data_IF_137236839637
#
_entry.id   IF_137236839637
#
_cell.length_a   1.000
_cell.length_b   1.000
_cell.length_c   1.000
_cell.angle_alpha   90.00
_cell.angle_beta   90.00
_cell.angle_gamma   90.00
#
_symmetry.space_group_name_H-M   'P 1'
#
loop_
_entity.id
_entity.type
_entity.pdbx_description
1 polymer ?
#
# COMPACT_ATOMS: atom_id res chain seq x y z
N UNK A 1 -26.00 9.19 -12.13
CA UNK A 1 -25.41 8.08 -13.11
C UNK A 1 -23.68 8.01 -13.60
N UNK A 2 -23.45 9.51 -13.75
CA UNK A 2 -21.52 9.68 -13.66
C UNK A 2 -20.90 8.83 -12.58
N UNK A 3 -20.89 8.78 -11.46
CA UNK A 3 -20.46 8.34 -10.44
C UNK A 3 -20.52 6.90 -10.70
N UNK A 4 -21.44 6.10 -10.50
CA UNK A 4 -21.60 4.74 -10.65
C UNK A 4 -21.18 4.07 -12.05
N UNK A 5 -21.28 4.77 -13.62
CA UNK A 5 -20.37 4.56 -14.01
C UNK A 5 -18.94 4.32 -14.01
N UNK A 6 -18.17 5.55 -13.36
CA UNK A 6 -17.04 5.38 -13.17
C UNK A 6 -16.41 4.19 -12.35
N UNK A 7 -17.46 4.35 -11.53
CA UNK A 7 -17.18 2.94 -10.14
C UNK A 7 -17.33 1.04 -11.31
N UNK A 8 -17.95 1.07 -12.30
CA UNK A 8 -18.17 0.02 -13.30
C UNK A 8 -16.96 -0.01 -13.60
N UNK A 9 -16.49 0.98 -14.50
CA UNK A 9 -15.17 0.86 -15.40
C UNK A 9 -14.04 0.59 -14.92
N UNK A 10 -13.47 1.47 -13.46
CA UNK A 10 -12.64 0.88 -12.68
C UNK A 10 -12.65 -0.15 -11.78
N UNK A 11 -14.20 -1.22 -11.61
CA UNK A 11 -13.99 -2.12 -11.16
C UNK A 11 -13.71 -2.65 -11.91
N UNK A 12 -14.28 -3.19 -13.32
CA UNK A 12 -14.14 -3.33 -14.93
C UNK A 12 -12.30 -4.27 -14.90
N UNK A 13 -11.83 -2.80 -14.96
CA UNK A 13 -10.75 -2.60 -15.43
C UNK A 13 -9.64 -3.27 -14.09
N UNK A 14 -9.92 -3.01 -13.20
CA UNK A 14 -9.50 -3.60 -11.79
C UNK A 14 -9.65 -4.94 -12.18
N UNK A 15 -10.85 -5.54 -12.32
CA UNK A 15 -10.81 -7.02 -12.03
C UNK A 15 -9.85 -7.70 -13.42
N UNK A 16 -9.95 -7.15 -14.20
CA UNK A 16 -9.43 -7.96 -15.42
C UNK A 16 -7.59 -8.03 -15.35
N UNK A 17 -7.20 -6.77 -14.49
CA UNK A 17 -6.34 -6.92 -14.24
C UNK A 17 -5.82 -7.71 -12.84
N UNK A 18 -6.72 -8.15 -12.05
CA UNK A 18 -6.47 -9.08 -11.19
C UNK A 18 -6.57 -10.70 -11.90
N UNK A 19 -7.40 -10.52 -12.71
CA UNK A 19 -7.26 -12.14 -13.64
C UNK A 19 -5.73 -12.37 -14.11
N UNK A 20 -5.60 -11.48 -14.68
CA UNK A 20 -4.59 -11.35 -15.46
C UNK A 20 -3.06 -11.65 -14.15
N UNK A 21 -3.07 -11.15 -13.62
CA UNK A 21 -2.22 -11.53 -12.05
C UNK A 21 -2.37 -12.43 -11.72
N UNK A 22 -3.79 -13.32 -11.62
CA UNK A 22 -3.98 -14.28 -11.20
C UNK A 22 -3.71 -15.84 -12.10
N UNK A 23 -4.01 -15.19 -13.49
CA UNK A 23 -3.54 -15.93 -14.70
C UNK A 23 -1.67 -16.65 -14.63
N UNK A 24 -1.22 -15.04 -14.45
CA UNK A 24 0.43 -15.14 -14.41
C UNK A 24 1.17 -16.39 -13.59
N UNK A 25 0.44 -15.83 -12.40
CA UNK A 25 0.70 -16.81 -11.25
C UNK A 25 -0.22 -18.25 -10.48
N UNK A 26 -0.86 -18.51 -11.91
CA UNK A 26 -1.19 -20.22 -12.01
C UNK A 26 -0.38 -20.69 -13.17
N UNK A 27 0.09 -19.97 -14.09
CA UNK A 27 0.81 -20.41 -15.15
C UNK A 27 2.13 -20.41 -14.52
N UNK A 28 2.70 -19.94 -13.66
CA UNK A 28 3.93 -20.20 -13.16
C UNK A 28 4.36 -21.28 -12.09
N UNK A 29 3.14 -22.53 -11.74
CA UNK A 29 3.06 -23.21 -10.73
C UNK A 29 3.21 -22.56 -9.20
N UNK A 30 3.08 -23.40 -8.24
CA UNK A 30 3.02 -23.98 -6.80
C UNK A 30 4.57 -23.48 -6.17
N UNK A 31 5.51 -22.42 -6.51
CA UNK A 31 6.20 -22.77 -5.56
C UNK A 31 6.45 -21.83 -4.36
N UNK A 32 7.28 -21.80 -3.54
CA UNK A 32 8.21 -21.86 -2.25
C UNK A 32 8.15 -20.25 -1.96
N UNK A 33 8.04 -19.44 -3.08
CA UNK A 33 7.85 -17.97 -3.41
C UNK A 33 6.78 -17.27 -3.04
N UNK A 34 5.29 -18.23 -3.10
CA UNK A 34 3.88 -17.94 -2.95
C UNK A 34 3.68 -18.53 -1.76
N UNK A 35 4.52 -19.46 -0.42
CA UNK A 35 4.65 -19.49 0.33
C UNK A 35 5.02 -18.42 2.03
N UNK A 36 5.72 -17.65 1.34
CA UNK A 36 6.58 -16.19 1.47
C UNK A 36 5.85 -15.65 1.31
N UNK A 37 5.09 -15.48 -0.02
CA UNK A 37 4.16 -14.34 -0.55
C UNK A 37 2.83 -13.89 0.70
N UNK A 38 2.42 -15.33 1.25
CA UNK A 38 1.11 -15.42 1.75
C UNK A 38 1.37 -15.12 3.29
N UNK A 39 2.22 -15.53 3.84
CA UNK A 39 3.45 -14.62 5.30
C UNK A 39 3.03 -13.14 5.04
N UNK A 40 3.63 -12.71 3.87
CA UNK A 40 3.84 -11.31 4.05
C UNK A 40 2.25 -10.92 3.56
N UNK A 41 1.42 -11.22 2.62
CA UNK A 41 -0.23 -11.05 2.62
C UNK A 41 -0.83 -10.95 3.75
N UNK A 42 -0.60 -11.69 4.77
CA UNK A 42 -1.45 -11.84 5.97
C UNK A 42 -0.71 -10.65 6.58
N UNK A 43 0.39 -10.50 6.81
CA UNK A 43 0.78 -9.65 7.45
C UNK A 43 0.06 -8.38 7.41
N UNK A 44 0.08 -7.61 6.18
CA UNK A 44 -0.37 -6.85 5.32
C UNK A 44 -1.87 -6.56 5.87
N UNK A 45 -3.09 -7.76 5.92
CA UNK A 45 -3.69 -7.40 6.36
C UNK A 45 -4.19 -7.91 7.87
N UNK A 46 -3.08 -8.12 9.02
CA UNK A 46 -3.25 -8.08 10.59
C UNK A 46 -2.67 -6.64 10.62
N UNK A 47 -1.36 -6.05 10.26
CA UNK A 47 -0.91 -4.86 10.14
C UNK A 47 -1.43 -3.85 9.81
N UNK A 48 -2.05 -3.95 8.52
CA UNK A 48 -3.61 -2.79 8.42
C UNK A 48 -4.83 -2.33 9.19
N UNK A 49 -5.19 -3.02 10.10
CA UNK A 49 -5.92 -3.21 11.03
C UNK A 49 -5.38 -2.08 12.69
N UNK A 50 -3.81 -2.26 12.56
CA UNK A 50 -2.70 -1.18 13.73
C UNK A 50 -2.54 0.23 12.83
N UNK A 51 -3.48 0.69 12.41
CA UNK A 51 -3.36 1.98 11.51
C UNK A 51 -3.40 3.25 12.90
N UNK A 52 -2.39 3.50 12.57
CA UNK A 52 -1.64 4.93 13.55
C UNK A 52 -2.57 6.27 13.16
N UNK A 53 -3.61 6.77 13.51
CA UNK A 53 -3.83 8.08 13.18
C UNK A 53 -2.52 9.04 14.21
N UNK A 54 -1.51 10.04 12.94
CA UNK A 54 -0.65 10.34 13.45
C UNK A 54 -1.10 11.89 14.35
N UNK A 55 -0.80 12.46 15.16
CA UNK A 55 -1.43 13.74 15.60
C UNK A 55 -0.49 14.81 15.13
N UNK A 56 -1.08 14.70 13.91
CA UNK A 56 -0.95 15.59 12.36
C UNK A 56 -1.97 15.66 11.71
N UNK A 57 -2.69 17.24 11.62
CA UNK A 57 -3.69 16.99 10.43
C UNK A 57 -4.38 16.26 9.42
N UNK A 58 -4.94 15.29 9.76
CA UNK A 58 -5.39 14.69 8.91
C UNK A 58 -4.35 13.04 8.10
N UNK A 59 -3.44 13.05 8.47
CA UNK A 59 -2.60 12.17 8.50
C UNK A 59 -2.31 10.54 9.11
N UNK A 60 -2.93 9.90 8.32
CA UNK A 60 -3.38 8.16 8.64
C UNK A 60 -1.63 7.51 7.67
N UNK A 61 -1.08 7.53 8.68
CA UNK A 61 0.07 6.01 8.10
C UNK A 61 -0.51 4.87 8.22
N UNK A 62 -1.21 4.27 7.32
CA UNK A 62 -1.19 3.03 7.01
C UNK A 62 0.05 1.89 6.60
N UNK A 63 0.75 1.17 7.54
CA UNK A 63 1.61 0.37 7.46
C UNK A 63 1.88 -1.07 6.60
N UNK A 64 0.42 -0.72 6.01
CA UNK A 64 -0.06 -1.95 4.82
C UNK A 64 0.70 -1.48 3.89
N UNK A 65 0.89 -0.10 3.18
CA UNK A 65 1.20 0.42 2.22
C UNK A 65 3.08 0.00 2.17
N UNK A 66 3.86 -0.17 3.11
CA UNK A 66 5.23 -0.71 3.06
C UNK A 66 5.03 -2.02 2.98
N UNK A 67 4.11 -2.84 2.90
CA UNK A 67 3.98 -4.30 3.02
C UNK A 67 3.96 -4.61 1.81
N UNK A 68 3.23 -4.13 0.66
CA UNK A 68 2.27 -3.53 -0.81
C UNK A 68 3.74 -3.53 -1.18
N UNK A 69 3.97 -2.33 -1.29
CA UNK A 69 5.75 -1.82 -2.01
C UNK A 69 6.49 -3.18 -1.63
N UNK A 70 7.07 -3.52 -0.32
CA UNK A 70 7.94 -4.62 -0.37
C UNK A 70 7.05 -5.98 -1.29
N UNK A 71 6.10 -6.46 -1.76
CA UNK A 71 5.50 -7.37 -2.45
C UNK A 71 5.86 -7.05 -3.84
N UNK A 72 5.98 -5.66 -4.18
CA UNK A 72 6.43 -5.59 -5.17
C UNK A 72 8.17 -5.80 -5.69
N UNK A 73 8.56 -5.56 -4.34
CA UNK A 73 9.88 -5.83 -4.86
C UNK A 73 10.22 -6.91 -4.61
N UNK A 74 9.58 -7.99 -3.81
CA UNK A 74 10.50 -9.36 -3.34
C UNK A 74 9.71 -10.24 -4.52
N UNK A 75 8.38 -10.12 -4.54
CA UNK A 75 7.60 -11.30 -5.33
C UNK A 75 7.27 -11.11 -6.47
N UNK A 76 7.53 -9.30 -7.11
CA UNK A 76 6.97 -8.83 -8.44
C UNK A 76 5.30 -8.43 -8.28
N UNK A 77 5.13 -7.89 -9.34
CA UNK A 77 3.82 -7.11 -9.70
C UNK A 77 2.99 -7.79 -9.50
N UNK A 78 2.39 -9.05 -9.61
CA UNK A 78 1.43 -9.86 -9.42
C UNK A 78 1.01 -10.32 -8.32
N UNK A 79 1.95 -10.49 -7.76
CA UNK A 79 1.71 -11.20 -6.57
C UNK A 79 1.70 -9.82 -5.32
N UNK A 80 1.72 -8.94 -5.77
CA UNK A 80 1.59 -7.31 -5.04
C UNK A 80 0.54 -6.95 -5.26
N UNK A 81 -0.21 -7.15 -6.79
CA UNK A 81 -1.34 -6.62 -6.77
C UNK A 81 -2.24 -7.29 -6.37
N UNK A 82 -1.92 -8.54 -6.25
CA UNK A 82 -3.14 -9.84 -5.14
C UNK A 82 -3.32 -9.14 -3.77
N UNK A 83 -2.24 -8.65 -3.02
CA UNK A 83 -2.08 -8.38 -1.88
C UNK A 83 -2.58 -6.93 -1.48
N UNK A 84 -2.42 -6.01 -2.77
CA UNK A 84 -3.13 -5.06 -2.78
C UNK A 84 -4.65 -5.02 -2.52
N UNK A 85 -5.10 -6.08 -3.48
CA UNK A 85 -6.32 -5.60 -3.19
C UNK A 85 -7.15 -6.46 -2.13
N UNK A 86 -6.58 -7.49 -1.88
CA UNK A 86 -6.94 -8.31 -0.49
C UNK A 86 -7.32 -7.04 1.05
N UNK A 87 -5.86 -6.06 0.81
CA UNK A 87 -5.80 -5.36 1.75
C UNK A 87 -7.00 -3.95 1.12
N UNK A 88 -7.42 -3.83 0.40
CA UNK A 88 -8.67 -3.05 -0.10
C UNK A 88 -9.83 -3.79 0.09
N UNK A 89 -9.65 -4.80 0.26
CA UNK A 89 -10.92 -5.58 0.46
C UNK A 89 -10.95 -5.25 2.12
N UNK A 90 -10.40 -5.96 2.77
CA UNK A 90 -10.27 -5.86 4.14
C UNK A 90 -10.33 -4.29 5.13
N UNK A 91 -9.67 -3.47 4.36
CA UNK A 91 -9.57 -2.14 5.17
C UNK A 91 -11.44 -1.37 4.54
N UNK A 92 -11.84 -1.84 3.82
CA UNK A 92 -13.05 -1.76 3.54
C UNK A 92 -14.33 -2.30 3.90
N UNK A 93 -14.19 -3.51 4.39
CA UNK A 93 -15.05 -4.33 4.93
C UNK A 93 -14.78 -3.98 6.10
N UNK A 94 -13.96 -3.41 6.89
CA UNK A 94 -13.63 -3.05 8.54
C UNK A 94 -15.03 -2.15 9.00
N UNK A 95 -15.39 -1.41 8.30
CA UNK A 95 -16.16 -0.27 8.53
C UNK A 95 -17.41 -0.94 7.81
N UNK A 96 -18.53 0.32 8.10
CA UNK A 96 -20.33 0.31 7.47
C UNK A 96 -20.42 0.73 6.09
N UNK A 97 -19.32 0.43 5.20
CA UNK A 97 -19.26 0.55 3.91
C UNK A 97 -20.44 -0.06 2.83
N UNK A 98 -20.97 0.18 1.67
CA UNK A 98 -21.81 -0.35 0.88
C UNK A 98 -21.16 -1.23 -0.04
N UNK A 99 -21.52 -2.18 -0.70
CA UNK A 99 -20.56 -3.62 -1.78
C UNK A 99 -20.03 -2.24 -2.90
N UNK A 100 -20.47 -1.74 -3.34
CA UNK A 100 -19.93 -0.65 -3.77
C UNK A 100 -18.52 -0.38 -3.58
N UNK A 101 -18.99 0.37 -2.19
CA UNK A 101 -17.50 1.28 -1.88
C UNK A 101 -16.36 -0.27 -2.06
N UNK A 102 -16.99 -1.31 -1.54
CA UNK A 102 -15.84 -2.41 -1.25
C UNK A 102 -14.76 -2.59 -2.50
N UNK A 103 -16.02 -3.01 -3.70
CA UNK A 103 -15.52 -3.34 -4.81
C UNK A 103 -14.74 -2.42 -5.65
N UNK A 104 -15.07 -1.50 -5.76
CA UNK A 104 -14.36 0.20 -5.96
C UNK A 104 -13.11 -0.14 -5.10
N UNK A 105 -12.71 0.29 -4.15
CA UNK A 105 -11.18 0.41 -2.97
C UNK A 105 -10.82 -0.78 -3.71
N UNK A 106 -11.22 -2.31 -3.80
CA UNK A 106 -10.11 -3.22 -3.83
C UNK A 106 -10.01 -2.97 -5.48
N UNK A 107 -10.33 -2.89 -6.74
CA UNK A 107 -10.39 -3.03 -8.02
C UNK A 107 -9.29 -1.52 -8.18
N UNK A 108 -9.71 -0.54 -7.19
CA UNK A 108 -9.00 0.78 -7.55
C UNK A 108 -7.10 0.78 -7.11
N UNK A 109 -7.21 -0.19 -5.71
CA UNK A 109 -6.00 -0.71 -5.03
C UNK A 109 -5.10 -1.64 -6.22
N UNK A 110 -5.97 -2.38 -6.43
CA UNK A 110 -5.39 -3.53 -7.55
C UNK A 110 -4.91 -2.83 -8.89
N UNK A 111 -5.23 -2.14 -9.71
CA UNK A 111 -4.96 -1.17 -10.49
C UNK A 111 -3.80 -0.35 -10.13
N UNK A 112 -4.15 0.59 -9.24
CA UNK A 112 -3.22 1.69 -9.08
C UNK A 112 -1.60 0.92 -9.04
N UNK A 113 -1.51 -0.21 -7.93
CA UNK A 113 -0.88 -0.75 -7.23
C UNK A 113 0.36 -2.11 -8.61
N UNK A 114 -0.58 -2.43 -9.73
CA UNK A 114 -0.52 -2.84 -10.91
C UNK A 114 0.86 -2.29 -12.03
N UNK A 115 -0.04 -0.75 -11.63
CA UNK A 115 0.12 0.06 -13.01
C UNK A 115 1.76 0.66 -12.28
N UNK A 116 1.76 0.98 -10.90
CA UNK A 116 3.04 1.05 -9.92
C UNK A 116 4.12 0.35 -9.94
N UNK A 117 3.95 -0.56 -9.88
CA UNK A 117 4.80 -1.94 -10.12
C UNK A 117 5.75 -2.24 -11.53
N UNK A 118 4.29 -1.85 -12.59
CA UNK A 118 4.86 -1.72 -13.97
C UNK A 118 5.97 -0.75 -14.49
N UNK A 119 5.84 0.64 -13.27
CA UNK A 119 6.83 1.99 -13.44
C UNK A 119 8.14 1.62 -12.66
N UNK A 120 7.98 0.66 -11.26
CA UNK A 120 9.01 0.33 -11.00
C UNK A 120 10.08 -0.93 -11.80
N UNK A 121 9.40 -1.90 -12.28
CA UNK A 121 10.10 -2.86 -13.30
C UNK A 121 10.72 -2.06 -14.09
N UNK A 122 10.31 -0.99 -15.33
CA UNK A 122 11.02 -0.15 -16.30
C UNK A 122 12.11 0.67 -15.58
N UNK A 123 12.28 1.08 -14.48
CA UNK A 123 12.97 1.99 -13.83
C UNK A 123 14.51 1.12 -13.16
N UNK A 124 14.33 -0.18 -12.72
CA UNK A 124 14.63 -0.99 -12.23
C UNK A 124 15.69 -1.19 -13.27
N UNK A 125 17.24 -1.11 -13.48
CA UNK A 125 18.29 -1.68 -14.45
C UNK A 125 17.91 -3.24 -14.84
N UNK A 126 17.52 -3.32 -16.23
CA UNK A 126 17.47 -4.66 -16.68
C UNK A 126 18.93 -5.74 -16.95
N UNK A 127 19.72 -4.98 -15.73
CA UNK A 127 21.08 -5.60 -16.25
C UNK A 127 21.70 -6.42 -15.56
N UNK A 128 20.78 -7.97 -15.58
CA UNK A 128 20.59 -9.09 -14.81
C UNK A 128 19.82 -9.32 -13.70
N UNK A 129 18.41 -9.49 -13.71
CA UNK A 129 17.72 -10.13 -12.39
C UNK A 129 18.57 -9.82 -11.33
N UNK A 130 18.39 -8.69 -10.69
CA UNK A 130 19.25 -8.27 -9.24
C UNK A 130 20.31 -8.87 -9.39
N UNK A 131 21.19 -8.20 -10.30
CA UNK A 131 22.62 -8.46 -10.14
C UNK A 131 23.22 -8.35 -8.28
N UNK A 132 24.67 -9.21 -8.31
CA UNK A 132 24.56 -9.27 -7.02
C UNK A 132 25.41 -7.60 -6.36
N UNK A 133 25.40 -6.65 -6.76
CA UNK A 133 25.35 -5.64 -6.30
C UNK A 133 24.26 -4.30 -6.36
N UNK A 134 23.05 -4.47 -6.14
CA UNK A 134 22.37 -3.08 -5.88
C UNK A 134 22.26 -2.40 -4.77
N UNK A 135 22.34 -1.32 -4.86
CA UNK A 135 22.25 -0.43 -3.92
C UNK A 135 21.58 0.44 -3.38
N UNK A 136 21.06 0.89 -1.97
CA UNK A 136 20.39 2.22 -2.00
C UNK A 136 20.17 2.92 -3.07
N UNK A 137 21.14 3.45 -3.54
CA UNK A 137 21.41 4.92 -4.23
C UNK A 137 20.62 4.21 -5.59
N UNK A 138 20.98 3.08 -6.34
CA UNK A 138 20.17 2.40 -7.33
C UNK A 138 18.71 2.09 -6.96
N UNK A 139 18.30 1.94 -6.11
CA UNK A 139 16.68 1.94 -5.72
C UNK A 139 16.41 3.47 -5.71
N UNK A 140 16.81 4.45 -5.21
CA UNK A 140 15.92 5.62 -5.10
C UNK A 140 15.25 6.29 -6.34
N UNK A 141 15.39 6.28 -7.73
CA UNK A 141 14.33 6.35 -8.68
C UNK A 141 13.62 5.38 -8.67
N UNK A 142 13.89 3.97 -8.91
CA UNK A 142 12.24 3.19 -8.77
C UNK A 142 11.55 2.94 -7.88
N UNK A 143 11.97 3.21 -6.52
CA UNK A 143 11.14 3.48 -5.36
C UNK A 143 10.38 4.44 -5.17
N UNK A 144 10.93 6.05 -5.26
CA UNK A 144 9.91 7.23 -5.65
C UNK A 144 8.97 6.90 -6.61
N UNK A 145 9.43 6.35 -7.75
CA UNK A 145 8.42 6.46 -8.78
C UNK A 145 6.95 5.49 -8.35
N UNK A 146 7.55 4.42 -7.68
CA UNK A 146 6.32 3.74 -7.30
C UNK A 146 5.64 4.05 -6.47
N UNK A 147 6.40 4.49 -5.02
CA UNK A 147 5.74 5.44 -4.34
C UNK A 147 4.81 6.53 -4.98
N UNK A 148 5.02 7.46 -5.75
CA UNK A 148 4.73 8.79 -6.53
C UNK A 148 3.35 7.72 -7.51
N UNK A 149 3.68 7.31 -8.23
CA UNK A 149 2.81 6.63 -8.61
C UNK A 149 1.46 5.93 -8.44
N UNK A 150 1.89 5.39 -7.11
CA UNK A 150 0.83 4.49 -6.16
C UNK A 150 -0.03 5.47 -5.26
N UNK A 151 0.70 6.41 -4.88
CA UNK A 151 0.06 8.05 -4.03
C UNK A 151 -0.98 8.40 -5.09
N UNK A 152 -0.19 8.93 -6.55
CA UNK A 152 -1.09 10.39 -7.77
C UNK A 152 -1.98 8.73 -7.82
N UNK A 153 -2.01 7.18 -8.55
CA UNK A 153 -2.91 7.01 -9.29
C UNK A 153 -3.88 6.48 -8.08
N UNK A 154 -3.83 6.29 -7.02
CA UNK A 154 -4.93 5.64 -5.90
C UNK A 154 -5.72 6.99 -5.65
N UNK A 155 -5.03 8.21 -4.97
CA UNK A 155 -5.39 9.38 -4.75
C UNK A 155 -6.50 10.28 -5.61
N UNK A 156 -6.33 9.93 -6.69
CA UNK A 156 -6.86 10.46 -8.21
C UNK A 156 -8.35 9.14 -8.34
N UNK A 157 -8.49 8.30 -8.32
CA UNK A 157 -9.26 7.07 -7.99
C UNK A 157 -10.13 7.51 -7.03
N UNK A 158 -9.81 7.48 -5.93
CA UNK A 158 -10.81 7.72 -4.68
C UNK A 158 -11.15 9.04 -4.75
N UNK A 159 -10.22 10.43 -5.00
CA UNK A 159 -10.73 12.03 -5.39
C UNK A 159 -11.92 11.90 -5.95
N UNK A 160 -11.50 10.95 -7.46
CA UNK A 160 -12.37 10.90 -8.57
C UNK A 160 -14.14 10.86 -8.31
N UNK A 161 -14.29 9.25 -7.67
CA UNK A 161 -15.43 8.81 -7.29
C UNK A 161 -16.01 9.46 -6.46
N UNK A 162 -15.53 10.44 -4.86
CA UNK A 162 -16.03 11.23 -4.23
C UNK A 162 -16.58 12.69 -4.85
N UNK A 163 -15.60 13.02 -6.11
CA UNK A 163 -15.97 14.55 -6.83
C UNK A 163 -17.26 14.08 -7.38
N UNK A 164 -17.63 12.72 -8.09
CA UNK A 164 -18.43 12.30 -9.23
C UNK A 164 -19.73 12.39 -8.08
N UNK A 165 -19.44 11.79 -6.74
CA UNK A 165 -20.80 11.52 -6.19
C UNK A 165 -21.14 12.37 -5.18
N UNK A 166 -20.51 13.40 -4.76
CA UNK A 166 -20.56 14.25 -3.63
C UNK A 166 -20.29 16.03 -4.23
N UNK A 167 -20.01 15.82 -5.89
CA UNK A 167 -19.88 17.53 -6.55
C UNK A 167 -19.51 18.23 -6.01
N UNK A 168 -17.98 18.16 -5.56
CA UNK A 168 -17.07 18.31 -4.92
C UNK A 168 -16.16 18.98 -5.88
N UNK A 169 -15.26 19.86 -5.71
CA UNK A 169 -13.74 19.91 -7.09
C UNK A 169 -13.10 18.78 -6.67
N UNK A 170 -12.49 18.49 -7.69
CA UNK A 170 -11.52 17.31 -7.19
C UNK A 170 -10.20 17.92 -6.50
N UNK A 171 -9.71 19.36 -7.37
CA UNK A 171 -8.68 19.90 -6.64
C UNK A 171 -9.02 20.58 -5.15
N UNK A 172 -10.03 20.41 -5.16
CA UNK A 172 -9.81 20.92 -3.83
C UNK A 172 -9.93 19.70 -2.50
N UNK A 173 -10.42 19.00 -3.06
CA UNK A 173 -10.30 17.40 -2.47
C UNK A 173 -8.92 16.67 -2.24
N UNK A 174 -8.26 17.16 -3.59
CA UNK A 174 -7.20 16.69 -3.60
C UNK A 174 -6.07 17.77 -2.57
N UNK A 175 -6.01 18.91 -2.74
CA UNK A 175 -5.27 19.33 -1.69
C UNK A 175 -5.56 19.76 -0.47
N UNK A 176 -6.59 18.83 0.31
CA UNK A 176 -7.09 18.81 1.58
C UNK A 176 -6.60 17.98 2.17
N UNK A 177 -6.78 16.50 0.96
CA UNK A 177 -5.94 15.29 2.16
C UNK A 177 -4.38 15.10 1.55
N UNK A 178 -3.91 15.56 0.14
CA UNK A 178 -3.01 14.64 -0.59
C UNK A 178 -1.78 14.50 -0.32
N UNK A 179 -1.07 16.13 0.52
CA UNK A 179 0.09 16.33 0.89
C UNK A 179 0.62 14.88 1.95
N UNK A 180 0.04 15.17 2.85
CA UNK A 180 -0.10 14.14 4.27
C UNK A 180 -0.32 12.52 3.93
N UNK A 181 -0.72 12.14 2.65
CA UNK A 181 -1.33 11.07 1.93
C UNK A 181 0.57 11.21 1.52
N UNK A 182 0.82 11.60 0.63
CA UNK A 182 2.22 11.25 0.24
C UNK A 182 3.52 11.08 0.87
N UNK A 183 3.50 11.78 2.03
CA UNK A 183 4.59 11.65 2.82
C UNK A 183 4.31 9.86 3.37
N UNK A 184 3.09 9.41 3.65
CA UNK A 184 3.00 8.36 4.25
C UNK A 184 3.27 7.39 3.11
N UNK A 185 3.20 7.40 2.13
CA UNK A 185 3.48 6.64 0.67
C UNK A 185 5.08 6.57 0.43
N UNK A 186 6.06 7.42 1.11
CA UNK A 186 7.29 7.69 0.63
C UNK A 186 7.42 7.16 1.79
N UNK A 187 7.84 7.25 3.27
CA UNK A 187 7.88 6.46 4.41
C UNK A 187 7.54 4.88 4.39
N UNK A 188 6.39 4.70 3.89
CA UNK A 188 6.38 3.11 3.56
C UNK A 188 7.30 2.42 2.90
N UNK A 189 7.63 3.54 1.33
CA UNK A 189 8.33 3.14 0.18
C UNK A 189 9.85 2.59 0.68
N UNK A 190 10.65 3.47 1.43
CA UNK A 190 11.70 3.87 2.41
C UNK A 190 12.09 2.78 2.74
N UNK A 191 10.92 2.10 4.07
CA UNK A 191 10.84 0.67 4.81
C UNK A 191 11.10 0.04 4.11
N UNK A 192 10.00 -0.30 2.86
CA UNK A 192 10.03 -1.50 2.12
C UNK A 192 11.84 -1.74 1.29
N UNK A 193 11.73 -0.64 1.18
CA UNK A 193 13.20 -0.42 0.06
C UNK A 193 14.60 -1.45 1.37
N UNK A 194 14.51 -0.26 2.47
CA UNK A 194 15.54 -1.23 3.02
C UNK A 194 15.50 -2.89 3.87
N UNK A 195 14.16 -3.06 4.17
CA UNK A 195 13.67 -4.48 4.29
C UNK A 195 14.12 -5.24 3.25
N UNK A 196 13.49 -4.66 1.84
CA UNK A 196 13.97 -5.73 0.57
C UNK A 196 15.72 -5.92 0.39
N UNK A 197 16.63 -4.88 0.51
CA UNK A 197 18.22 -5.04 0.50
C UNK A 197 18.17 -5.75 2.02
N UNK A 198 17.64 -6.09 2.83
CA UNK A 198 18.06 -6.74 4.01
C UNK A 198 17.14 -8.27 3.15
N UNK A 199 16.11 -8.73 2.74
CA UNK A 199 15.41 -9.66 2.30
C UNK A 199 16.32 -10.30 0.89
N UNK A 200 17.57 -9.59 0.38
CA UNK A 200 18.18 -10.01 -0.78
C UNK A 200 19.32 -10.78 0.26
N UNK A 201 20.08 -10.01 1.32
CA UNK A 201 21.12 -11.04 1.92
C UNK A 201 20.92 -12.06 2.61
N UNK A 202 20.21 -12.17 3.54
CA UNK A 202 19.16 -12.71 4.38
C UNK A 202 18.77 -13.78 3.73
N UNK A 203 17.85 -13.27 2.60
CA UNK A 203 16.69 -14.77 1.94
C UNK A 203 15.47 -14.10 2.84
N UNK A 204 14.46 -14.45 2.06
CA UNK A 204 12.99 -14.10 2.02
C UNK A 204 12.51 -14.09 3.47
N UNK A 205 12.87 -15.50 4.36
CA UNK A 205 13.01 -15.42 5.47
C UNK A 205 12.64 -14.60 6.88
N UNK A 206 13.72 -13.36 6.00
CA UNK A 206 14.52 -12.48 7.01
C UNK A 206 13.26 -11.43 6.80
N UNK A 207 12.47 -11.07 5.70
CA UNK A 207 10.85 -10.25 5.52
C UNK A 207 10.07 -10.47 7.14
N UNK A 208 10.31 -11.75 7.67
CA UNK A 208 9.23 -11.47 8.65
C UNK A 208 10.31 -11.18 10.34
N UNK A 209 11.55 -10.94 10.42
CA UNK A 209 12.06 -10.10 11.21
C UNK A 209 11.25 -9.00 11.48
N UNK A 210 10.60 -8.60 10.32
CA UNK A 210 10.41 -6.43 10.91
C UNK A 210 8.91 -6.86 11.75
N UNK A 211 7.90 -8.10 11.39
CA UNK A 211 7.03 -8.38 11.64
C UNK A 211 6.87 -7.50 13.57
N UNK A 212 7.64 -7.47 14.58
CA UNK A 212 7.99 -6.71 15.71
C UNK A 212 7.42 -5.58 15.49
N UNK A 213 7.93 -4.85 14.53
CA UNK A 213 8.80 -3.31 14.32
C UNK A 213 7.02 -2.74 14.08
N UNK A 214 6.16 -2.65 13.05
CA UNK A 214 4.66 -1.73 13.29
C UNK A 214 4.07 -2.56 14.74
N UNK A 215 3.89 -3.76 15.25
CA UNK A 215 3.74 -3.54 17.05
C UNK A 215 4.23 -2.67 17.72
N UNK A 216 5.39 -2.70 17.66
CA UNK A 216 6.43 -2.23 18.50
C UNK A 216 6.32 -0.15 18.68
N UNK A 217 6.08 0.34 17.19
CA UNK A 217 5.52 1.78 16.63
C UNK A 217 4.22 2.08 17.25
N UNK A 218 2.99 0.93 16.93
CA UNK A 218 1.84 1.28 17.58
C UNK A 218 1.65 1.01 19.19
N UNK A 219 2.19 0.67 19.97
CA UNK A 219 2.44 0.11 21.33
C UNK A 219 3.06 1.56 21.87
N UNK A 220 3.82 1.98 20.74
CA UNK A 220 5.11 3.25 21.63
C UNK A 220 4.16 4.19 21.52
N UNK A 221 3.23 4.44 20.29
CA UNK A 221 2.39 5.83 20.14
C UNK A 221 1.68 5.99 20.37
N UNK A 222 1.11 4.14 20.88
CA UNK A 222 -0.31 4.75 21.97
C UNK A 222 -0.06 4.85 23.29
N UNK A 223 1.23 3.95 24.00
CA UNK A 223 1.88 4.94 25.05
C UNK A 223 2.25 6.23 25.56
N UNK A 224 2.47 6.66 24.25
CA UNK A 224 2.75 8.43 23.80
C UNK A 224 1.31 9.16 23.92
N UNK A 225 0.77 8.86 23.27
CA UNK A 225 -0.59 9.33 23.65
C UNK A 225 -1.22 9.68 24.95
N UNK A 226 -1.62 8.61 25.17
CA UNK A 226 -1.86 7.52 26.38
C UNK A 226 -1.30 9.03 27.50
N UNK A 227 0.13 8.75 27.37
CA UNK A 227 0.57 10.31 28.30
C UNK A 227 0.41 11.51 28.24
N UNK A 228 0.18 12.09 27.11
CA UNK A 228 -0.08 13.48 26.55
C UNK A 228 -1.86 13.56 27.10
N UNK A 229 -2.13 12.73 26.52
CA UNK A 229 -4.02 12.69 27.61
C UNK A 229 -3.80 12.72 28.67
N UNK A 230 -3.05 12.35 29.84
CA UNK A 230 -3.03 12.76 31.25
C UNK A 230 -2.61 13.90 31.33
N UNK A 231 -1.47 14.22 30.85
CA UNK A 231 -0.62 15.65 31.15
C UNK A 231 -1.75 16.55 30.78
N UNK A 232 -2.48 16.36 29.87
CA UNK A 232 -3.44 17.78 29.23
C UNK A 232 -4.73 17.40 30.27
N UNK A 233 -5.18 16.61 30.90
CA UNK A 233 -6.22 16.65 31.59
C UNK A 233 -5.71 16.77 33.37
N UNK A 234 -4.62 16.78 33.18
CA UNK A 234 -3.96 17.03 34.74
C UNK A 234 -3.50 18.64 34.82
N UNK A 235 -3.21 19.54 33.89
CA UNK A 235 -3.54 20.77 33.57
C UNK A 235 -4.72 21.51 34.12
N UNK A 236 -5.98 21.45 34.04
CA UNK A 236 -7.47 21.61 34.23
C UNK A 236 -8.05 21.63 35.46
N UNK A 237 -7.53 21.04 36.78
CA UNK A 237 -7.34 21.11 37.77
C UNK A 237 -6.48 22.14 38.34
#
# INVERSE_FOLDING_TARGET
>A
MKGNVFIGAVAAVGAAVLGQSLYHVAADGFEAKHLAWLGIAVLTLLVGRLSVKLPLPHCRVSFADAFVFLSVMVFGGDLATMTAALDGFASSSRGKGTWHKKVFNTAAMALSVNLAARVFTRLVPQNGQWGMHVTLVDLLLPVAALAFTQYVLNTALVSGVVALKERQSLVAIWQDSSPWAGTAYLAGSVAAAIVFLVVRELGVVSAFAILPFPAILYLTYRACLDRLVRTKGGMTL
#
